data_IF_030097233120
#
_entry.id   IF_030097233120
#
_cell.length_a   1.000
_cell.length_b   1.000
_cell.length_c   1.000
_cell.angle_alpha   90.00
_cell.angle_beta   90.00
_cell.angle_gamma   90.00
#
_symmetry.space_group_name_H-M   'P 1'
#
loop_
_entity.id
_entity.type
_entity.pdbx_description
1 polymer ?
#
# COMPACT_ATOMS: atom_id res chain seq x y z
N UNK A 1 19.70 7.47 -23.85
CA UNK A 1 19.40 6.03 -24.06
C UNK A 1 18.59 5.65 -22.39
N UNK A 2 17.06 4.71 -23.03
CA UNK A 2 16.26 4.30 -21.65
C UNK A 2 17.19 3.48 -21.19
N UNK A 3 17.47 3.32 -20.08
CA UNK A 3 18.07 2.07 -19.01
C UNK A 3 17.09 1.25 -18.91
N UNK A 4 16.64 0.16 -19.07
CA UNK A 4 15.62 -1.37 -18.33
C UNK A 4 16.39 -1.82 -17.28
N UNK A 5 15.93 -1.81 -16.31
CA UNK A 5 15.84 -1.96 -14.54
C UNK A 5 15.29 -3.23 -14.46
N UNK A 6 15.26 -4.11 -13.28
CA UNK A 6 14.43 -5.53 -12.88
C UNK A 6 13.67 -4.38 -11.77
N UNK A 7 12.25 -4.71 -11.27
CA UNK A 7 12.04 -4.25 -9.91
C UNK A 7 11.87 -5.42 -9.48
N UNK A 8 12.12 -4.56 -8.02
CA UNK A 8 12.38 -6.02 -6.84
C UNK A 8 10.53 -6.25 -6.83
N UNK A 9 10.24 -7.63 -6.34
CA UNK A 9 9.11 -8.28 -6.54
C UNK A 9 8.16 -7.47 -5.21
N UNK A 10 8.96 -7.19 -4.04
CA UNK A 10 8.55 -6.54 -2.89
C UNK A 10 8.15 -5.37 -2.95
N UNK A 11 8.72 -4.61 -4.34
CA UNK A 11 8.19 -2.76 -4.75
C UNK A 11 7.27 -2.83 -5.56
N UNK A 12 6.67 -3.66 -6.13
CA UNK A 12 5.65 -3.97 -7.19
C UNK A 12 4.34 -4.06 -6.64
N UNK A 13 4.61 -5.54 -5.42
CA UNK A 13 3.45 -5.78 -5.18
C UNK A 13 3.24 -5.12 -3.77
N UNK A 14 3.81 -4.52 -2.81
CA UNK A 14 3.74 -3.67 -1.72
C UNK A 14 3.16 -2.04 -2.35
N UNK A 15 3.36 -2.01 -3.65
CA UNK A 15 3.08 -0.66 -4.32
C UNK A 15 1.01 -1.07 -4.73
N UNK A 16 1.05 -1.94 -5.28
CA UNK A 16 0.04 -2.55 -5.96
C UNK A 16 -0.98 -2.53 -4.55
N UNK A 17 -0.52 -3.70 -3.27
CA UNK A 17 -1.18 -3.42 -1.90
C UNK A 17 -1.66 -2.03 -1.13
N UNK A 18 -0.82 -1.26 -1.56
CA UNK A 18 -0.72 0.06 -1.50
C UNK A 18 -2.17 0.64 -2.04
N UNK A 19 -2.17 0.35 -3.28
CA UNK A 19 -3.11 1.11 -3.78
C UNK A 19 -5.01 0.31 -3.49
N UNK A 20 -4.75 -1.49 -3.01
CA UNK A 20 -5.89 -1.51 -2.69
C UNK A 20 -6.26 -1.40 -1.16
N UNK A 21 -5.29 -1.16 -0.36
CA UNK A 21 -5.78 -0.54 0.99
C UNK A 21 -6.34 1.14 0.61
N UNK A 22 -5.49 1.54 -0.62
CA UNK A 22 -6.44 3.12 -0.42
C UNK A 22 -7.48 3.01 -0.98
N UNK A 23 -8.24 2.34 -1.83
CA UNK A 23 -9.84 1.54 -2.21
C UNK A 23 -10.32 1.52 -0.51
N UNK A 24 -9.45 1.37 0.33
CA UNK A 24 -10.72 0.86 1.54
C UNK A 24 -10.76 2.50 2.25
N UNK A 25 -9.86 3.36 2.11
CA UNK A 25 -10.02 4.52 2.01
C UNK A 25 -11.03 5.49 1.30
N UNK A 26 -11.08 5.49 -0.15
CA UNK A 26 -11.88 5.91 -0.76
C UNK A 26 -13.17 5.94 -0.58
N UNK A 27 -13.45 4.09 -0.16
CA UNK A 27 -14.99 3.96 0.20
C UNK A 27 -15.46 4.78 1.13
N UNK A 28 -15.06 5.25 2.24
CA UNK A 28 -15.27 6.09 3.11
C UNK A 28 -16.35 7.37 2.97
N UNK A 29 -15.55 7.82 1.28
CA UNK A 29 -16.11 8.64 0.64
C UNK A 29 -17.14 8.43 -0.34
N UNK A 30 -17.66 6.98 -0.66
CA UNK A 30 -18.44 6.31 -1.60
C UNK A 30 -19.29 5.56 -0.77
N UNK A 31 -20.31 5.53 0.30
CA UNK A 31 -21.32 4.46 0.46
C UNK A 31 -22.29 3.33 0.17
N UNK A 32 -22.31 4.10 -1.36
CA UNK A 32 -22.72 3.16 -1.95
C UNK A 32 -22.08 1.77 -2.46
N UNK A 33 -20.94 1.80 -2.79
CA UNK A 33 -19.67 1.25 -3.33
C UNK A 33 -18.81 0.29 -2.29
N UNK A 34 -18.97 0.78 -0.62
CA UNK A 34 -18.47 0.68 0.55
C UNK A 34 -19.15 -1.24 0.60
N UNK A 35 -20.06 -1.16 0.84
CA UNK A 35 -20.48 -2.75 0.78
C UNK A 35 -19.48 -4.09 0.15
N UNK A 36 -19.76 -3.35 -1.31
CA UNK A 36 -18.86 -4.22 -2.34
C UNK A 36 -17.29 -4.10 -2.22
N UNK A 37 -16.80 -3.11 -2.13
CA UNK A 37 -15.30 -2.80 -2.14
C UNK A 37 -14.42 -3.01 -0.93
N UNK A 38 -14.68 -2.96 0.57
CA UNK A 38 -14.54 -3.64 1.26
C UNK A 38 -14.05 -5.18 2.03
N UNK A 39 -15.10 -5.93 1.51
CA UNK A 39 -14.81 -7.36 1.50
C UNK A 39 -14.35 -7.72 0.27
N UNK A 40 -14.44 -7.35 -0.72
CA UNK A 40 -13.58 -7.59 -1.65
C UNK A 40 -12.25 -7.45 -1.54
N UNK A 41 -11.77 -5.81 -1.77
CA UNK A 41 -10.35 -5.72 -1.14
C UNK A 41 -9.86 -6.55 -0.06
N UNK A 42 -10.49 -6.85 0.95
CA UNK A 42 -9.96 -7.08 1.99
C UNK A 42 -9.66 -8.59 1.76
N UNK A 43 -10.43 -9.45 0.73
CA UNK A 43 -10.10 -10.48 0.72
C UNK A 43 -8.63 -11.10 -0.15
N UNK A 44 -9.20 -9.85 -1.13
CA UNK A 44 -7.84 -10.04 -2.39
C UNK A 44 -6.23 -9.67 -1.54
N UNK A 45 -6.53 -8.76 -0.48
CA UNK A 45 -4.84 -8.88 0.32
C UNK A 45 -4.71 -10.04 1.26
N UNK A 46 -5.63 -10.94 1.56
CA UNK A 46 -4.89 -12.37 2.15
C UNK A 46 -4.94 -13.29 0.93
N UNK A 47 -4.70 -13.02 -0.49
CA UNK A 47 -4.50 -13.96 -1.30
C UNK A 47 -2.95 -13.70 -1.91
N UNK A 48 -2.12 -14.86 -2.37
CA UNK A 48 -1.10 -14.66 -2.74
C UNK A 48 -0.82 -13.25 -4.40
N UNK A 49 0.30 -12.92 -4.69
CA UNK A 49 1.37 -12.23 -3.37
C UNK A 49 1.25 -11.34 -2.61
N UNK A 50 -0.36 -10.89 -2.52
CA UNK A 50 -0.38 -9.87 -1.58
C UNK A 50 -0.53 -9.80 -0.21
N UNK A 51 -0.66 -11.65 0.43
CA UNK A 51 -0.69 -11.50 2.05
C UNK A 51 0.36 -11.73 2.66
N UNK A 52 1.78 -11.68 1.96
CA UNK A 52 3.13 -10.90 2.38
C UNK A 52 3.44 -9.88 2.18
N UNK A 53 2.73 -9.05 1.32
CA UNK A 53 2.45 -7.66 1.24
C UNK A 53 2.90 -6.18 2.04
N UNK A 54 2.22 -6.56 3.34
CA UNK A 54 1.82 -5.75 4.54
C UNK A 54 0.59 -6.37 5.09
N UNK A 55 -0.14 -5.54 6.13
CA UNK A 55 -0.55 -6.37 7.29
C UNK A 55 -1.41 -4.71 7.68
N UNK A 56 -2.38 -5.23 8.09
CA UNK A 56 -3.22 -3.90 8.77
C UNK A 56 -2.84 -3.84 10.81
N UNK A 57 -2.51 -2.97 11.18
CA UNK A 57 -2.50 -2.64 11.93
C UNK A 57 -3.78 -1.78 12.16
N UNK A 58 -3.77 -1.52 14.06
CA UNK A 58 -5.14 -0.40 14.79
C UNK A 58 -4.84 0.77 14.26
N UNK A 59 -3.66 1.55 13.34
CA UNK A 59 -3.14 2.45 12.86
C UNK A 59 -2.96 2.52 11.37
N UNK A 60 -4.09 1.45 10.74
CA UNK A 60 -4.46 1.07 9.18
C UNK A 60 -2.77 0.23 8.59
N UNK A 61 -3.02 0.58 6.84
CA UNK A 61 -1.89 -0.38 6.43
C UNK A 61 -0.88 -0.36 6.66
N UNK A 62 -0.10 -1.27 7.00
CA UNK A 62 1.14 -0.98 6.95
C UNK A 62 2.45 -1.30 5.73
N UNK A 63 3.12 -1.35 4.70
CA UNK A 63 3.80 -2.42 4.05
C UNK A 63 4.94 -3.21 4.85
N UNK A 64 4.93 -3.54 3.86
CA UNK A 64 6.48 -4.80 4.64
C UNK A 64 7.80 -3.84 3.48
N UNK A 65 7.32 -3.06 2.61
CA UNK A 65 8.48 -2.77 1.20
C UNK A 65 8.46 -1.26 1.18
N UNK A 66 9.50 -0.71 0.83
CA UNK A 66 9.30 0.98 1.22
C UNK A 66 9.07 1.45 -0.76
N UNK A 67 8.50 1.86 -1.44
CA UNK A 67 8.47 2.77 -2.40
C UNK A 67 9.19 2.94 -2.85
N UNK A 68 10.08 3.79 -2.02
CA UNK A 68 10.89 5.25 -2.65
C UNK A 68 10.36 6.26 -3.16
N UNK A 69 9.47 6.36 -2.86
CA UNK A 69 8.77 7.57 -3.46
C UNK A 69 9.41 8.76 -3.32
N UNK A 70 9.65 9.00 -1.70
CA UNK A 70 10.39 10.10 -1.25
C UNK A 70 11.71 10.48 -1.69
N UNK A 71 11.96 9.58 -3.10
CA UNK A 71 13.40 9.49 -3.64
C UNK A 71 13.33 10.42 -5.08
N UNK A 72 12.03 10.50 -5.09
CA UNK A 72 11.65 10.78 -6.70
C UNK A 72 11.81 12.35 -6.90
N UNK A 73 12.76 12.60 -7.72
CA UNK A 73 12.67 14.30 -7.53
C UNK A 73 11.66 15.02 -7.78
N UNK A 74 11.38 16.37 -7.15
CA UNK A 74 12.65 17.13 -6.01
C UNK A 74 12.73 16.56 -4.96
N UNK A 75 12.01 15.54 -4.50
CA UNK A 75 12.12 15.04 -3.23
C UNK A 75 10.14 14.72 -3.09
N UNK A 76 9.49 13.34 -1.92
CA UNK A 76 7.99 13.26 -2.09
C UNK A 76 8.39 13.18 -0.74
N UNK A 77 6.63 13.19 -0.18
CA UNK A 77 6.62 12.46 1.30
C UNK A 77 6.79 11.20 1.61
N UNK A 78 6.75 10.95 2.87
CA UNK A 78 6.73 9.51 3.06
C UNK A 78 5.08 9.15 2.82
N UNK A 79 4.74 7.84 2.44
CA UNK A 79 3.46 7.72 2.26
C UNK A 79 2.86 7.45 3.90
N UNK A 80 1.33 7.46 3.83
CA UNK A 80 0.65 7.31 4.66
C UNK A 80 0.70 5.65 5.50
N UNK A 81 1.18 4.34 4.64
CA UNK A 81 1.07 2.92 5.18
C UNK A 81 3.12 2.66 5.47
N UNK A 82 4.10 3.67 4.67
CA UNK A 82 5.20 3.59 4.43
C UNK A 82 5.82 2.40 5.52
N UNK A 83 6.62 1.33 5.83
CA UNK A 83 7.19 0.61 6.27
C UNK A 83 8.32 1.26 7.13
N UNK A 84 8.63 2.69 6.88
CA UNK A 84 9.89 3.02 7.43
C UNK A 84 9.41 4.26 8.62
N UNK A 85 8.79 4.17 8.69
CA UNK A 85 7.66 4.65 9.23
C UNK A 85 7.48 4.29 10.78
N UNK A 86 8.09 4.69 12.30
CA UNK A 86 7.81 3.98 13.05
C UNK A 86 6.18 4.94 14.20
N UNK A 87 6.05 3.35 14.12
CA UNK A 87 4.23 3.50 14.40
C UNK A 87 3.71 3.17 16.39
N UNK A 88 4.74 2.87 16.58
CA UNK A 88 5.16 2.87 18.37
C UNK A 88 4.63 4.34 18.84
N UNK A 89 4.85 5.19 17.66
CA UNK A 89 4.96 6.64 18.52
C UNK A 89 3.87 7.84 18.33
N UNK A 90 2.77 7.12 17.89
CA UNK A 90 1.01 8.13 17.52
C UNK A 90 -0.14 7.53 18.16
#
# INVERSE_FOLDING_TARGET
MLKVAKLADGLIWGNAASALSGTLYAARMAPDLAPTLTPFVQALLTRPPFDTAGEFTRYGYVRRSCCLYYKVPPGGEMCGDCALLDRRSV
#
